data_IF_511824212187
#
_entry.id   IF_511824212187
#
_cell.length_a   1.000
_cell.length_b   1.000
_cell.length_c   1.000
_cell.angle_alpha   90.00
_cell.angle_beta   90.00
_cell.angle_gamma   90.00
#
_symmetry.space_group_name_H-M   'P 1'
#
loop_
_entity.id
_entity.type
_entity.pdbx_description
1 polymer ?
#
# COMPACT_ATOMS: atom_id res chain seq x y z
N UNK A 1 -4.33 -10.04 -21.09
CA UNK A 1 -4.98 -9.42 -19.79
C UNK A 1 -4.71 -10.30 -18.61
N UNK A 2 -5.50 -11.43 -18.52
CA UNK A 2 -5.35 -11.92 -17.16
C UNK A 2 -3.48 -12.67 -17.02
N UNK A 3 -2.97 -13.25 -18.13
CA UNK A 3 -1.51 -13.30 -17.78
C UNK A 3 -0.88 -11.70 -17.69
N UNK A 4 -1.23 -10.68 -18.49
CA UNK A 4 -0.40 -10.23 -17.96
C UNK A 4 -0.56 -8.93 -17.00
N UNK A 5 -1.94 -9.50 -16.33
CA UNK A 5 -1.93 -9.02 -14.70
C UNK A 5 -1.13 -9.43 -14.17
N UNK A 6 -1.01 -10.80 -13.92
CA UNK A 6 -0.45 -12.02 -13.61
C UNK A 6 1.38 -11.76 -13.61
N UNK A 7 1.64 -11.52 -14.89
CA UNK A 7 3.06 -10.80 -14.88
C UNK A 7 3.53 -9.53 -14.14
N UNK A 8 2.52 -8.73 -14.23
CA UNK A 8 2.29 -7.20 -13.20
C UNK A 8 2.54 -7.75 -11.70
N UNK A 9 1.75 -9.05 -11.69
CA UNK A 9 2.23 -9.45 -10.02
C UNK A 9 3.57 -9.71 -9.65
N UNK A 10 4.31 -10.63 -11.02
CA UNK A 10 5.16 -11.23 -10.75
C UNK A 10 6.44 -10.34 -10.83
N UNK A 11 6.53 -9.00 -11.30
CA UNK A 11 7.79 -8.15 -11.30
C UNK A 11 7.49 -7.20 -10.18
N UNK A 12 6.06 -6.73 -10.12
CA UNK A 12 6.19 -5.71 -8.63
C UNK A 12 6.39 -6.53 -7.22
N UNK A 13 5.80 -7.91 -6.92
CA UNK A 13 6.47 -8.79 -5.91
C UNK A 13 7.14 -9.71 -6.09
N UNK A 14 7.34 -10.27 -6.58
CA UNK A 14 8.52 -11.21 -6.85
C UNK A 14 9.94 -10.54 -6.89
N UNK A 15 9.88 -10.29 -8.46
CA UNK A 15 11.24 -9.81 -9.12
C UNK A 15 11.60 -8.38 -8.26
N UNK A 16 10.85 -8.09 -7.69
CA UNK A 16 11.32 -6.49 -7.26
C UNK A 16 11.57 -5.11 -8.47
N UNK A 17 10.60 -5.31 -9.84
CA UNK A 17 10.95 -4.81 -11.46
C UNK A 17 10.41 -4.01 -11.54
N UNK A 18 9.84 -2.93 -10.59
CA UNK A 18 8.64 -2.00 -11.00
C UNK A 18 8.68 -1.58 -12.52
N UNK A 19 9.53 -1.27 -13.07
CA UNK A 19 10.29 -0.26 -14.14
C UNK A 19 9.33 -1.22 -15.38
N UNK A 20 9.47 -2.61 -15.36
CA UNK A 20 9.20 -4.00 -16.23
C UNK A 20 7.45 -4.08 -16.37
N UNK A 21 6.66 -3.55 -15.20
CA UNK A 21 5.70 -3.45 -14.98
C UNK A 21 4.88 -2.27 -15.73
N UNK A 22 5.45 -1.33 -16.09
CA UNK A 22 5.28 0.26 -16.40
C UNK A 22 4.24 -0.16 -17.63
N UNK A 23 4.79 -0.50 -19.00
CA UNK A 23 4.55 -0.51 -19.97
C UNK A 23 2.92 -1.35 -20.23
N UNK A 24 2.95 -2.08 -19.27
CA UNK A 24 1.90 -3.41 -19.46
C UNK A 24 0.90 -2.39 -18.31
N UNK A 25 0.69 -1.93 -17.53
CA UNK A 25 -0.22 -1.47 -16.43
C UNK A 25 -0.75 0.33 -17.29
N UNK A 26 0.19 0.74 -17.89
CA UNK A 26 -0.10 1.46 -18.36
C UNK A 26 -1.28 1.13 -20.17
N UNK A 27 -0.61 0.29 -20.44
CA UNK A 27 -1.41 -0.71 -21.58
C UNK A 27 -2.76 -1.22 -20.68
N UNK A 28 -3.02 -1.71 -19.76
CA UNK A 28 -3.92 -2.45 -19.25
C UNK A 28 -4.98 -0.92 -18.65
N UNK A 29 -4.64 -0.02 -18.19
CA UNK A 29 -5.46 1.07 -17.29
C UNK A 29 -6.10 1.49 -18.89
N UNK A 30 -5.28 1.94 -19.77
CA UNK A 30 -5.65 2.61 -21.23
C UNK A 30 -6.73 1.44 -21.85
N UNK A 31 -6.90 0.00 -21.84
CA UNK A 31 -8.07 -0.43 -22.14
C UNK A 31 -8.96 -0.99 -21.14
N UNK A 32 -8.68 -0.43 -19.94
CA UNK A 32 -9.79 -0.79 -19.32
C UNK A 32 -9.86 0.41 -18.20
N UNK A 33 -10.60 1.66 -18.41
CA UNK A 33 -10.12 2.41 -17.74
C UNK A 33 -11.32 2.34 -16.33
N UNK A 34 -12.18 1.95 -16.31
CA UNK A 34 -13.20 1.30 -15.21
C UNK A 34 -12.43 0.25 -14.60
N UNK A 35 -11.45 -0.26 -14.48
CA UNK A 35 -11.11 -1.36 -13.77
C UNK A 35 -9.97 -0.28 -12.72
N UNK A 36 -10.52 -0.16 -11.51
CA UNK A 36 -9.63 1.42 -10.76
C UNK A 36 -8.29 0.24 -9.98
N UNK A 37 -8.62 -1.14 -10.12
CA UNK A 37 -7.46 -2.01 -9.52
C UNK A 37 -5.66 -1.77 -10.34
N UNK A 38 -6.03 -0.79 -11.83
CA UNK A 38 -5.09 -0.65 -12.33
C UNK A 38 -4.41 0.90 -12.25
N UNK A 39 -5.32 1.80 -11.53
CA UNK A 39 -5.00 2.83 -11.32
C UNK A 39 -3.85 2.57 -9.86
N UNK A 40 -4.69 1.88 -8.68
CA UNK A 40 -3.71 1.75 -7.72
C UNK A 40 -2.16 0.86 -7.76
N UNK A 41 -2.25 -0.08 -8.53
CA UNK A 41 -1.53 -1.10 -9.22
C UNK A 41 -0.25 0.10 -9.65
N UNK A 42 -0.83 1.22 -10.45
CA UNK A 42 0.48 1.99 -11.70
C UNK A 42 0.41 2.75 -10.07
N UNK A 43 -0.35 3.77 -9.42
CA UNK A 43 0.16 3.92 -8.18
C UNK A 43 1.30 3.64 -7.71
N UNK A 44 1.32 2.54 -7.27
CA UNK A 44 2.03 1.21 -6.59
C UNK A 44 3.51 1.41 -6.78
N UNK A 45 3.55 1.10 -8.46
CA UNK A 45 4.62 0.76 -8.99
C UNK A 45 5.40 2.51 -9.00
N UNK A 46 4.68 3.60 -9.43
CA UNK A 46 5.41 4.78 -9.21
C UNK A 46 6.14 5.00 -7.59
N UNK A 47 5.66 4.55 -6.44
CA UNK A 47 6.26 4.47 -5.90
C UNK A 47 7.35 3.72 -5.49
N UNK A 48 7.58 2.47 -5.76
CA UNK A 48 8.23 1.68 -5.36
C UNK A 48 9.28 1.85 -6.60
N UNK A 49 9.62 2.81 -8.06
CA UNK A 49 9.94 3.33 -8.29
C UNK A 49 11.12 4.85 -7.85
N UNK A 50 10.20 5.49 -6.70
CA UNK A 50 10.14 6.78 -6.25
C UNK A 50 9.91 7.55 -6.80
N UNK A 51 8.81 7.52 -8.26
CA UNK A 51 8.50 8.36 -8.83
C UNK A 51 7.35 9.02 -8.46
N UNK A 52 7.36 10.46 -6.98
CA UNK A 52 6.72 10.15 -6.08
C UNK A 52 5.33 11.16 -6.67
N UNK A 53 6.01 12.62 -7.69
CA UNK A 53 5.12 13.53 -8.05
C UNK A 53 3.98 12.54 -9.08
N UNK A 54 4.50 11.64 -9.73
CA UNK A 54 3.83 10.97 -10.40
C UNK A 54 2.80 10.17 -9.73
N UNK A 55 3.07 9.10 -8.50
CA UNK A 55 2.45 8.41 -7.38
C UNK A 55 1.53 9.30 -6.98
N UNK A 56 1.47 10.60 -6.78
CA UNK A 56 0.64 11.66 -6.18
C UNK A 56 -0.37 11.89 -7.17
N UNK A 57 0.20 12.06 -8.48
CA UNK A 57 -1.28 12.66 -9.40
C UNK A 57 -1.83 11.46 -9.68
N UNK A 58 -1.62 10.01 -9.92
CA UNK A 58 -2.24 8.85 -9.79
C UNK A 58 -3.60 9.16 -8.66
N UNK A 59 -2.78 9.03 -7.86
CA UNK A 59 -3.73 9.50 -6.09
C UNK A 59 -4.65 10.45 -6.39
N UNK A 60 -4.76 11.48 -6.86
CA UNK A 60 -5.12 12.86 -6.90
C UNK A 60 -6.76 12.09 -8.10
N UNK A 61 -6.01 11.61 -8.77
CA UNK A 61 -7.01 11.18 -10.25
C UNK A 61 -8.07 9.69 -9.54
N UNK A 62 -7.50 9.06 -8.38
CA UNK A 62 -8.21 8.23 -7.78
C UNK A 62 -9.19 8.94 -6.88
N UNK A 63 -8.52 9.80 -5.99
CA UNK A 63 -9.32 10.51 -5.09
C UNK A 63 -10.59 10.86 -5.70
N UNK A 64 -10.50 12.12 -6.49
CA UNK A 64 -11.34 12.70 -7.35
C UNK A 64 -12.17 11.67 -7.96
N UNK A 65 -12.77 10.46 -8.31
CA UNK A 65 -13.24 9.42 -9.09
C UNK A 65 -13.69 9.05 -7.79
N UNK A 66 -13.17 8.26 -6.88
CA UNK A 66 -13.78 8.68 -5.26
C UNK A 66 -15.13 9.14 -5.02
N UNK A 67 -14.52 10.82 -4.88
CA UNK A 67 -15.52 11.76 -4.53
C UNK A 67 -16.31 11.97 -5.29
N UNK A 68 -16.53 11.98 -6.73
CA UNK A 68 -17.55 11.66 -7.76
C UNK A 68 -18.42 11.10 -7.72
N UNK A 69 -18.28 9.89 -7.29
CA UNK A 69 -19.00 8.32 -6.97
C UNK A 69 -19.51 7.72 -8.52
N UNK A 70 -18.11 8.03 -9.37
CA UNK A 70 -17.93 7.40 -10.88
C UNK A 70 -17.75 5.89 -10.50
N UNK A 71 -18.75 5.55 -10.95
CA UNK A 71 -19.04 4.00 -11.18
C UNK A 71 -17.71 3.50 -11.89
N UNK A 72 -16.81 2.36 -11.40
CA UNK A 72 -16.86 2.04 -10.04
C UNK A 72 -15.87 2.34 -9.11
N UNK A 73 -15.37 3.48 -8.96
CA UNK A 73 -14.89 3.90 -7.98
C UNK A 73 -15.96 4.69 -7.06
N UNK A 74 -15.83 3.61 -6.06
CA UNK A 74 -16.70 3.40 -4.73
C UNK A 74 -16.26 4.07 -3.11
N UNK A 75 -16.97 4.97 -2.09
CA UNK A 75 -16.80 4.95 -1.07
C UNK A 75 -16.07 3.56 -0.22
N UNK A 76 -15.99 2.69 -0.87
CA UNK A 76 -15.12 1.57 0.00
C UNK A 76 -14.20 1.46 -0.76
N UNK A 77 -13.25 2.04 -1.67
CA UNK A 77 -11.79 2.51 -1.72
C UNK A 77 -11.37 3.31 -0.98
N UNK A 78 -11.80 3.98 -0.18
CA UNK A 78 -11.03 5.25 0.97
C UNK A 78 -9.75 4.67 1.37
N UNK A 79 -10.40 3.23 1.92
CA UNK A 79 -8.87 2.99 3.00
C UNK A 79 -7.61 2.40 2.11
N UNK A 80 -8.20 1.80 0.43
CA UNK A 80 -6.90 1.68 -0.20
C UNK A 80 -6.00 3.13 -0.70
N UNK A 81 -7.23 3.79 -1.11
CA UNK A 81 -6.54 5.47 -1.11
C UNK A 81 -5.33 5.69 0.09
N UNK A 82 -6.22 5.89 1.05
CA UNK A 82 -5.13 6.54 2.46
C UNK A 82 -3.78 5.32 2.56
N UNK A 83 -3.91 4.52 2.23
CA UNK A 83 -2.75 3.51 2.77
C UNK A 83 -1.83 3.99 1.17
N UNK A 84 -2.52 3.86 0.02
CA UNK A 84 -1.09 4.40 -1.07
C UNK A 84 -0.85 6.02 -0.53
N UNK A 85 -1.42 7.01 -0.35
CA UNK A 85 -0.84 8.02 0.11
C UNK A 85 -0.13 7.61 1.24
N UNK A 86 -0.50 6.66 2.58
CA UNK A 86 0.92 6.42 3.88
C UNK A 86 2.18 6.02 3.11
N UNK A 87 1.99 5.33 2.28
CA UNK A 87 3.12 4.95 0.90
C UNK A 87 4.04 5.57 0.93
N UNK A 88 3.04 6.41 -0.47
CA UNK A 88 4.47 7.91 -0.70
C UNK A 88 4.98 8.63 0.22
N UNK A 89 4.29 8.96 1.47
CA UNK A 89 4.96 9.45 2.36
C UNK A 89 5.90 8.59 3.01
N UNK A 90 5.44 7.78 3.30
CA UNK A 90 6.77 6.43 3.78
C UNK A 90 7.92 6.72 3.25
N UNK A 91 7.72 6.09 1.57
CA UNK A 91 9.19 6.22 0.81
C UNK A 91 10.09 7.56 0.88
N UNK A 92 9.12 8.42 0.84
CA UNK A 92 9.79 9.87 0.72
C UNK A 92 10.46 10.31 2.55
N UNK A 93 10.36 9.73 3.22
CA UNK A 93 10.97 9.66 4.61
C UNK A 93 9.92 10.69 5.74
N UNK A 94 8.37 11.53 5.22
CA UNK A 94 7.97 11.96 5.98
C UNK A 94 6.88 10.92 6.80
N UNK A 95 7.66 10.49 7.96
CA UNK A 95 6.50 9.63 8.43
C UNK A 95 5.63 9.86 9.28
N UNK A 96 5.80 11.17 10.15
CA UNK A 96 4.00 11.68 10.46
C UNK A 96 3.33 11.75 9.56
N UNK A 97 3.38 12.02 8.45
CA UNK A 97 2.20 12.07 7.06
C UNK A 97 1.50 10.49 6.81
N UNK A 98 2.97 9.86 6.27
CA UNK A 98 2.61 8.38 6.43
C UNK A 98 1.76 7.92 7.69
N UNK A 99 2.32 8.30 8.60
CA UNK A 99 1.70 7.61 10.09
C UNK A 99 -0.30 7.66 10.14
N UNK A 100 -0.15 9.68 9.79
CA UNK A 100 -1.62 9.92 10.08
C UNK A 100 -2.79 9.01 8.75
N UNK A 101 -2.10 9.20 7.82
CA UNK A 101 -2.95 8.50 6.49
C UNK A 101 -3.12 6.34 6.74
N UNK A 102 -2.24 5.65 7.44
CA UNK A 102 -1.93 4.84 8.03
C UNK A 102 -3.23 4.28 9.03
N UNK A 103 -3.20 5.25 10.06
CA UNK A 103 -4.05 5.58 10.97
C UNK A 103 -5.66 6.16 10.34
N UNK A 104 -5.65 6.45 9.91
CA UNK A 104 -6.96 6.76 9.16
C UNK A 104 -7.23 4.53 8.07
N UNK A 105 -6.59 4.48 7.68
CA UNK A 105 -6.88 2.87 7.46
C UNK A 105 -7.43 1.89 8.60
N UNK A 106 -6.57 1.74 9.58
CA UNK A 106 -6.47 0.70 10.63
C UNK A 106 -8.29 0.97 11.36
N UNK A 107 -8.48 2.39 10.93
CA UNK A 107 -10.29 2.33 11.79
C UNK A 107 -11.02 1.66 11.18
N UNK A 108 -11.00 1.59 9.37
CA UNK A 108 -11.86 0.70 8.82
C UNK A 108 -11.61 -0.67 9.04
N UNK A 109 -13.19 -1.22 9.75
CA UNK A 109 -12.63 -2.74 10.34
C UNK A 109 -13.72 -3.84 9.21
N UNK A 110 -13.69 -3.44 8.26
CA UNK A 110 -14.56 -3.96 6.56
C UNK A 110 -13.90 -5.23 6.63
N UNK A 111 -14.31 -6.19 6.09
CA UNK A 111 -13.53 -7.63 6.24
C UNK A 111 -12.86 -7.40 4.49
N UNK A 112 -13.33 -6.66 3.61
CA UNK A 112 -12.94 -6.85 1.99
C UNK A 112 -11.57 -5.60 2.32
N UNK A 113 -11.37 -4.95 3.72
CA UNK A 113 -10.18 -3.96 3.33
C UNK A 113 -9.03 -5.08 4.61
N UNK A 114 -9.59 -6.30 4.85
CA UNK A 114 -8.57 -6.83 5.35
C UNK A 114 -7.28 -6.81 5.71
N UNK A 115 -6.54 -7.05 4.17
CA UNK A 115 -5.26 -6.79 3.58
C UNK A 115 -4.46 -5.44 3.58
N UNK A 116 -6.06 -4.41 3.22
CA UNK A 116 -5.17 -3.20 3.51
C UNK A 116 -4.74 -2.78 4.72
N UNK A 117 -5.74 -3.03 5.83
CA UNK A 117 -5.68 -2.82 7.50
C UNK A 117 -4.38 -3.71 7.73
N UNK A 118 -4.05 -4.58 7.49
CA UNK A 118 -3.02 -5.60 7.90
C UNK A 118 -1.65 -5.12 7.54
N UNK A 119 -1.23 -4.72 6.25
CA UNK A 119 -0.31 -4.01 5.82
C UNK A 119 -0.20 -2.70 6.51
N UNK A 120 -0.87 -1.67 6.65
CA UNK A 120 -1.33 -0.09 6.87
C UNK A 120 -1.00 -0.21 8.79
N UNK A 121 -1.06 -1.54 9.53
CA UNK A 121 -0.75 -2.05 10.65
C UNK A 121 1.10 -2.13 10.75
N UNK A 122 1.08 -3.22 9.67
CA UNK A 122 2.82 -3.18 9.61
C UNK A 122 3.87 -1.82 9.36
N UNK A 123 2.89 -1.03 8.11
CA UNK A 123 3.75 0.60 8.61
C UNK A 123 3.83 1.33 10.14
N UNK A 124 2.76 1.05 10.07
CA UNK A 124 2.50 1.80 11.48
C UNK A 124 3.98 1.62 12.61
N UNK A 125 3.97 -0.34 12.39
CA UNK A 125 4.63 -0.51 13.72
C UNK A 125 6.18 -0.27 13.16
N UNK A 126 6.35 -0.74 11.19
CA UNK A 126 7.83 0.27 10.78
C UNK A 126 8.00 1.90 10.95
N UNK A 127 7.13 2.55 10.93
CA UNK A 127 7.52 3.88 11.69
C UNK A 127 7.74 4.20 13.11
N UNK A 128 6.76 3.51 14.25
CA UNK A 128 7.68 3.18 15.35
C UNK A 128 8.96 2.60 15.74
N UNK A 129 9.53 1.50 14.90
CA UNK A 129 11.18 0.95 15.02
C UNK A 129 11.76 2.05 14.56
N UNK A 130 11.55 3.05 13.51
CA UNK A 130 12.08 4.12 13.31
C UNK A 130 12.46 5.06 14.20
N UNK A 131 11.74 5.46 14.56
CA UNK A 131 11.72 6.20 15.94
C UNK A 131 12.09 5.40 17.50
N UNK A 132 12.42 4.71 17.35
CA UNK A 132 12.77 3.56 18.41
C UNK A 132 12.23 3.38 19.84
N UNK A 133 10.41 3.73 19.13
CA UNK A 133 9.65 3.50 20.07
C UNK A 133 9.26 2.04 19.83
N UNK A 134 9.64 0.81 20.14
CA UNK A 134 9.97 -0.57 19.90
C UNK A 134 8.83 -1.02 20.81
N UNK A 135 8.17 -0.67 22.29
CA UNK A 135 6.98 -0.97 22.51
C UNK A 135 5.72 -0.89 21.69
N UNK A 136 5.72 0.29 21.23
CA UNK A 136 4.64 0.43 20.47
C UNK A 136 4.64 -0.46 19.00
N UNK A 137 5.90 -0.41 17.97
CA UNK A 137 6.13 -1.14 16.94
C UNK A 137 5.23 -2.54 17.22
N UNK A 138 5.95 -3.04 18.32
CA UNK A 138 5.60 -4.55 18.57
C UNK A 138 4.05 -4.48 18.63
N UNK A 139 3.16 -3.54 18.84
CA UNK A 139 2.15 -3.34 18.95
C UNK A 139 0.98 -3.97 17.95
N UNK A 140 1.29 -3.22 17.21
CA UNK A 140 1.16 -2.84 15.91
C UNK A 140 1.64 -4.08 14.87
N UNK A 141 2.77 -4.54 15.05
CA UNK A 141 2.82 -5.75 14.77
C UNK A 141 2.15 -6.87 14.82
N UNK A 142 2.02 -7.23 16.28
CA UNK A 142 0.88 -8.13 17.03
C UNK A 142 -0.69 -7.79 16.25
N UNK A 143 -0.71 -6.53 16.55
CA UNK A 143 -2.46 -6.39 15.44
C UNK A 143 -2.53 -6.77 14.82
N UNK A 144 -1.65 -6.69 13.27
CA UNK A 144 -1.04 -7.25 12.40
C UNK A 144 -1.49 -8.41 11.94
N UNK A 145 -1.04 -9.29 12.76
CA UNK A 145 -1.27 -10.72 12.98
C UNK A 145 -2.33 -11.33 12.83
N UNK A 146 -3.16 -10.35 14.35
CA UNK A 146 -4.72 -10.66 14.60
C UNK A 146 -5.81 -10.75 13.41
N UNK A 147 -5.58 -9.84 12.31
CA UNK A 147 -6.22 -9.36 10.97
C UNK A 147 -6.43 -10.90 10.03
N UNK A 148 -7.78 -11.05 10.56
CA UNK A 148 -8.52 -12.28 9.88
C UNK A 148 -8.76 -11.20 8.40
N UNK A 149 -8.23 -12.86 7.66
CA UNK A 149 -8.85 -12.78 5.73
C UNK A 149 -7.29 -12.12 5.49
N UNK A 150 -6.29 -11.20 6.39
CA UNK A 150 -4.84 -10.65 5.39
C UNK A 150 -4.06 -11.77 5.57
N UNK A 151 -4.06 -12.94 5.04
CA UNK A 151 -3.37 -13.88 4.63
C UNK A 151 -1.86 -13.32 3.75
N UNK A 152 -0.69 -13.52 3.86
CA UNK A 152 0.58 -13.28 3.41
C UNK A 152 1.47 -12.67 3.22
N UNK A 153 2.13 -11.16 2.78
CA UNK A 153 3.34 -10.89 2.76
C UNK A 153 3.22 -9.72 4.18
N UNK A 154 2.01 -8.81 4.40
CA UNK A 154 2.39 -8.22 5.83
C UNK A 154 2.06 -8.81 7.27
N UNK A 155 1.59 -10.40 7.33
CA UNK A 155 1.90 -11.19 8.12
C UNK A 155 3.49 -11.64 8.09
N UNK A 156 4.08 -12.23 7.24
CA UNK A 156 5.29 -12.20 7.03
C UNK A 156 6.44 -11.33 7.73
N UNK A 157 5.83 -10.24 7.25
CA UNK A 157 6.85 -8.96 7.64
C UNK A 157 6.87 -9.04 9.14
N UNK A 158 5.33 -8.60 9.33
CA UNK A 158 4.82 -8.27 11.04
C UNK A 158 5.92 -9.51 11.87
N UNK A 159 5.77 -10.74 11.77
CA UNK A 159 6.49 -12.21 12.09
C UNK A 159 8.15 -11.82 12.04
N UNK A 160 8.30 -11.57 11.07
CA UNK A 160 9.94 -11.03 10.90
C UNK A 160 9.82 -9.56 12.07
N UNK A 161 9.35 -8.48 11.90
CA UNK A 161 9.71 -7.40 12.46
C UNK A 161 9.41 -7.08 13.88
N UNK A 162 8.67 -8.35 14.51
CA UNK A 162 8.88 -8.91 15.61
C UNK A 162 9.57 -9.60 15.95
N UNK A 163 10.80 -10.07 15.62
CA UNK A 163 12.12 -10.58 16.17
C UNK A 163 12.73 -9.81 15.78
N UNK A 164 12.91 -8.69 14.64
CA UNK A 164 14.05 -8.01 14.06
C UNK A 164 13.17 -6.71 13.59
N UNK A 165 14.02 -5.65 14.55
CA UNK A 165 13.09 -4.28 14.56
C UNK A 165 13.57 -3.80 12.95
N UNK A 166 12.64 -3.16 12.46
CA UNK A 166 12.92 -2.39 11.13
C UNK A 166 13.60 -1.40 10.96
N UNK A 167 14.36 -1.59 9.98
CA UNK A 167 15.39 -0.34 9.41
C UNK A 167 15.35 -0.39 8.46
N UNK A 168 15.67 1.37 8.30
CA UNK A 168 15.58 2.08 6.43
C UNK A 168 16.91 1.68 5.69
N UNK A 169 17.28 1.35 6.28
CA UNK A 169 18.91 0.84 5.50
C UNK A 169 19.65 -0.35 5.70
N UNK A 170 18.54 -1.33 6.13
CA UNK A 170 18.99 -2.87 6.32
C UNK A 170 20.41 -3.23 6.94
N UNK A 171 21.00 -2.04 7.97
CA UNK A 171 21.97 -2.75 8.93
C UNK A 171 21.93 -2.52 10.42
#
# INVERSE_FOLDING_TARGET
>A
DIAQSELISVYLNYEKQPSKALPILQDLKNKFPNNYNYYFTLGMAMVELRRFDEAEAIAAQIEKNISSGASPFVPQLQPRYNQLMGRIHFKRGEYGRAESFFQKVVQDKSFYNARTRARSLVYLGMIHDIRQERRYAGDYYKRALQVEGAEGSAKIDAKEYLKTPYRVNGK
#
